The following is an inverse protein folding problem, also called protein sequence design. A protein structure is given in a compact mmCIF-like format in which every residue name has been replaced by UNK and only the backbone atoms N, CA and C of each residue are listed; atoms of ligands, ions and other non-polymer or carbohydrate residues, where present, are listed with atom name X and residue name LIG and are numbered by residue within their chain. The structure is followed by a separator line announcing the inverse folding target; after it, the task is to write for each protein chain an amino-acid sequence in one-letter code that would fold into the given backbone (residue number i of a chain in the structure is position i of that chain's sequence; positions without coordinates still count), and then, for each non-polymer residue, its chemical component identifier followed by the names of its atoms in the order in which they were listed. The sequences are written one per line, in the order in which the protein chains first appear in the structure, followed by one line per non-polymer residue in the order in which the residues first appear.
data_IF_908982569682
#
_entry.id   IF_908982569682
#
_cell.length_a   1.000
_cell.length_b   1.000
_cell.length_c   1.000
_cell.angle_alpha   90.00
_cell.angle_beta   90.00
_cell.angle_gamma   90.00
#
_symmetry.space_group_name_H-M   'P 1'
#
loop_
_entity.id
_entity.type
_entity.pdbx_description
1 polymer ?
#
# COMPACT_ATOMS: atom_id res chain seq x y z
N UNK A 1 9.58 0.31 7.47
CA UNK A 1 8.26 -0.47 6.22
C UNK A 1 9.14 -1.21 5.19
N UNK A 2 8.46 -2.68 5.04
CA UNK A 2 9.32 -3.21 4.55
C UNK A 2 8.38 -3.79 3.17
N UNK A 3 8.57 -4.56 1.84
CA UNK A 3 8.46 -4.14 0.63
C UNK A 3 8.60 -5.24 0.27
N UNK A 4 7.54 -6.40 -0.21
CA UNK A 4 7.92 -7.35 -1.07
C UNK A 4 7.49 -7.48 -2.03
N UNK A 5 8.01 -7.90 -3.78
CA UNK A 5 7.13 -8.13 -4.80
C UNK A 5 7.83 -9.18 -5.10
N UNK A 6 6.89 -10.59 -4.90
CA UNK A 6 6.89 -11.94 -5.65
C UNK A 6 6.25 -12.40 -7.01
N UNK A 7 7.30 -12.23 -8.01
CA UNK A 7 6.68 -13.00 -9.11
C UNK A 7 6.56 -14.42 -9.33
N UNK A 8 5.52 -15.07 -9.91
CA UNK A 8 5.55 -16.54 -9.64
C UNK A 8 4.91 -16.78 -11.14
N UNK A 9 5.78 -17.83 -11.93
CA UNK A 9 4.89 -18.41 -13.13
C UNK A 9 4.13 -19.59 -12.71
N UNK A 10 3.31 -20.07 -13.49
CA UNK A 10 2.30 -20.95 -12.85
C UNK A 10 2.35 -22.49 -14.13
N UNK A 11 2.30 -23.37 -14.44
CA UNK A 11 2.33 -24.64 -15.14
C UNK A 11 0.89 -24.22 -16.01
N UNK A 12 1.21 -24.41 -17.43
CA UNK A 12 0.17 -24.23 -18.45
C UNK A 12 -1.16 -25.53 -17.76
N UNK A 13 -2.30 -24.75 -17.79
CA UNK A 13 -3.68 -25.62 -17.21
C UNK A 13 -3.88 -25.41 -15.87
N UNK A 14 -3.14 -24.46 -14.88
CA UNK A 14 -3.10 -24.69 -13.77
C UNK A 14 -3.45 -23.24 -13.14
N UNK A 15 -3.84 -22.80 -13.88
CA UNK A 15 -3.93 -21.08 -13.60
C UNK A 15 -4.94 -21.04 -12.47
N UNK A 16 -6.60 -21.17 -13.09
CA UNK A 16 -7.49 -21.14 -12.01
C UNK A 16 -7.41 -22.32 -10.91
N UNK A 17 -6.74 -23.15 -10.56
CA UNK A 17 -5.91 -23.83 -9.35
C UNK A 17 -5.64 -22.71 -8.66
N UNK A 18 -4.27 -22.38 -9.19
CA UNK A 18 -3.50 -21.11 -8.82
C UNK A 18 -4.46 -19.99 -7.93
N UNK A 19 -5.06 -19.85 -8.46
CA UNK A 19 -5.91 -18.27 -8.54
C UNK A 19 -6.45 -18.76 -7.54
N UNK A 20 -6.90 -19.86 -6.91
CA UNK A 20 -7.82 -20.20 -5.69
C UNK A 20 -7.27 -20.06 -4.19
N UNK A 21 -5.95 -20.78 -5.00
CA UNK A 21 -5.17 -21.14 -3.59
C UNK A 21 -4.20 -19.68 -3.21
N UNK A 22 -4.03 -19.08 -4.28
CA UNK A 22 -3.75 -17.46 -4.03
C UNK A 22 -3.98 -16.29 -3.46
N UNK A 23 -5.92 -16.58 -3.90
CA UNK A 23 -7.16 -15.88 -3.08
C UNK A 23 -7.38 -16.00 -1.42
N UNK A 24 -6.93 -17.69 -0.99
CA UNK A 24 -6.79 -17.89 -0.17
C UNK A 24 -5.70 -17.22 1.17
N UNK A 25 -4.59 -17.12 0.02
CA UNK A 25 -3.10 -16.80 0.66
C UNK A 25 -3.48 -15.49 1.09
N UNK A 26 -3.75 -14.36 0.03
CA UNK A 26 -4.28 -12.95 0.17
C UNK A 26 -5.10 -12.89 1.46
N UNK A 27 -6.16 -14.02 1.45
CA UNK A 27 -7.18 -13.44 2.73
C UNK A 27 -6.87 -13.73 4.01
N UNK A 28 -6.08 -14.74 4.12
CA UNK A 28 -5.27 -15.13 5.65
C UNK A 28 -4.19 -14.02 5.62
N UNK A 29 -3.40 -13.42 4.63
CA UNK A 29 -2.04 -12.37 5.20
C UNK A 29 -2.90 -10.82 5.25
N UNK A 30 -3.90 -11.08 5.23
CA UNK A 30 -4.55 -9.52 5.76
C UNK A 30 -5.38 -9.50 6.69
N UNK A 31 -5.07 -10.77 7.40
CA UNK A 31 -5.20 -10.95 9.23
C UNK A 31 -4.08 -10.92 9.86
N UNK A 32 -2.83 -10.73 9.36
CA UNK A 32 -1.53 -10.63 9.95
C UNK A 32 -1.43 -9.44 10.49
N UNK A 33 -1.19 -9.45 11.89
CA UNK A 33 -0.27 -8.53 12.65
C UNK A 33 0.54 -7.97 11.97
N UNK A 34 0.89 -6.23 11.49
CA UNK A 34 1.73 -5.74 10.59
C UNK A 34 1.25 -5.94 9.29
N UNK A 35 0.37 -7.13 8.65
CA UNK A 35 0.36 -6.39 7.44
C UNK A 35 -0.22 -5.72 7.36
N UNK A 36 0.05 -4.27 6.00
CA UNK A 36 -0.34 -2.74 5.58
C UNK A 36 -1.11 -3.38 4.72
N UNK A 37 -0.31 -4.46 2.95
CA UNK A 37 -1.43 -4.97 2.10
C UNK A 37 -0.68 -5.89 1.44
N UNK A 38 -1.48 -6.26 0.95
CA UNK A 38 -0.95 -8.03 0.38
C UNK A 38 -2.20 -8.29 -0.65
N UNK A 39 -1.45 -7.90 -2.16
CA UNK A 39 -2.55 -8.06 -3.44
C UNK A 39 -1.89 -8.62 -4.66
N UNK A 40 -2.85 -9.94 -4.90
CA UNK A 40 -2.74 -10.56 -6.29
C UNK A 40 -3.03 -9.65 -7.61
N UNK A 41 -1.79 -9.63 -8.60
CA UNK A 41 -1.69 -9.39 -9.57
C UNK A 41 -1.62 -10.28 -10.85
N UNK A 42 -2.48 -10.28 -11.90
CA UNK A 42 -2.02 -11.02 -13.14
C UNK A 42 -1.39 -10.08 -13.77
N UNK A 43 0.26 -10.65 -14.04
CA UNK A 43 0.87 -9.46 -15.32
C UNK A 43 0.50 -9.83 -16.87
N UNK A 44 0.82 -8.73 -17.81
CA UNK A 44 0.67 -9.31 -19.01
C UNK A 44 1.53 -10.21 -19.68
N UNK A 45 2.28 -10.61 -18.74
CA UNK A 45 3.22 -12.32 -19.61
C UNK A 45 2.00 -13.13 -18.70
N UNK A 46 1.89 -14.00 -20.02
CA UNK A 46 1.20 -15.55 -20.47
C UNK A 46 1.69 -16.14 -18.27
N UNK A 47 0.53 -16.33 -17.97
CA UNK A 47 0.61 -17.27 -16.36
C UNK A 47 1.11 -16.43 -15.28
N UNK A 48 1.77 -15.56 -15.57
CA UNK A 48 2.17 -14.45 -14.95
C UNK A 48 1.27 -13.80 -13.57
N UNK A 49 1.65 -13.92 -12.57
CA UNK A 49 1.05 -13.38 -11.45
C UNK A 49 2.26 -12.98 -10.52
N UNK A 50 2.08 -11.73 -9.90
CA UNK A 50 2.88 -10.90 -8.98
C UNK A 50 1.96 -10.49 -7.49
N UNK A 51 2.25 -10.96 -6.52
CA UNK A 51 2.26 -10.60 -5.19
C UNK A 51 3.08 -9.52 -4.89
N UNK A 52 2.40 -8.17 -4.31
CA UNK A 52 2.64 -6.92 -4.15
C UNK A 52 2.42 -6.91 -2.43
N UNK A 53 3.22 -7.34 -1.67
CA UNK A 53 2.93 -7.06 -0.50
C UNK A 53 4.11 -6.19 0.41
N UNK A 54 3.18 -5.37 1.67
CA UNK A 54 3.83 -4.19 2.41
C UNK A 54 3.44 -4.81 4.09
N UNK A 55 4.50 -4.51 4.67
CA UNK A 55 4.51 -4.69 6.13
C UNK A 55 5.28 -3.63 6.74
N UNK A 56 4.45 -3.29 7.80
CA UNK A 56 5.29 -1.98 9.11
C UNK A 56 6.93 -2.07 9.17
N UNK A 57 7.53 -3.46 9.63
CA UNK A 57 8.91 -4.23 9.86
C UNK A 57 9.20 -4.97 9.29
N UNK A 58 10.22 -5.34 9.62
CA UNK A 58 11.30 -6.95 9.55
C UNK A 58 10.18 -8.05 9.71
N UNK A 59 10.09 -7.50 11.33
CA UNK A 59 9.32 -8.47 12.17
C UNK A 59 7.85 -9.48 11.22
N UNK A 60 7.01 -8.72 10.94
CA UNK A 60 5.93 -8.99 9.96
C UNK A 60 5.97 -9.56 9.08
N UNK A 61 7.05 -8.93 8.37
CA UNK A 61 7.56 -10.05 7.40
C UNK A 61 7.96 -11.49 6.94
N UNK A 62 8.96 -11.31 8.33
CA UNK A 62 9.20 -12.83 8.92
C UNK A 62 8.28 -13.45 9.56
N UNK A 63 7.15 -12.76 10.23
CA UNK A 63 5.86 -13.57 11.11
C UNK A 63 5.34 -13.96 9.82
N UNK A 64 5.19 -13.56 8.50
CA UNK A 64 3.91 -13.84 7.57
C UNK A 64 4.97 -15.86 6.96
N UNK A 65 5.95 -15.64 6.53
CA UNK A 65 6.48 -16.74 6.10
C UNK A 65 7.13 -18.09 7.19
N UNK A 66 6.37 -17.82 8.19
CA UNK A 66 6.17 -18.88 9.44
C UNK A 66 4.90 -18.99 9.94
N UNK A 67 3.70 -18.03 8.83
CA UNK A 67 2.37 -18.37 9.17
C UNK A 67 2.37 -20.14 8.60
N UNK A 68 0.81 -20.25 9.72
CA UNK A 68 0.45 -22.30 9.49
C UNK A 68 0.24 -21.96 7.66
N UNK A 69 -0.18 -20.82 7.61
CA UNK A 69 -1.37 -20.48 6.25
C UNK A 69 -0.52 -20.67 5.22
N UNK A 70 0.28 -19.83 5.37
CA UNK A 70 1.61 -19.68 3.99
C UNK A 70 2.39 -20.72 3.84
N UNK A 71 2.58 -21.58 5.53
CA UNK A 71 3.52 -22.62 4.99
C UNK A 71 2.75 -24.03 4.07
N UNK A 72 1.14 -23.81 4.39
CA UNK A 72 0.31 -24.92 3.99
C UNK A 72 0.12 -24.64 2.76
N UNK A 73 -0.40 -23.33 2.26
CA UNK A 73 -0.47 -22.64 1.14
C UNK A 73 0.12 -23.15 -0.04
N UNK A 74 0.96 -21.83 0.65
CA UNK A 74 2.91 -21.97 -0.55
C UNK A 74 2.93 -23.39 -0.84
N UNK A 75 3.01 -24.64 -0.18
CA UNK A 75 3.51 -25.87 -0.53
C UNK A 75 2.28 -26.12 -1.64
N UNK A 76 1.24 -25.72 -1.77
CA UNK A 76 0.09 -26.17 -2.53
C UNK A 76 0.28 -25.31 -3.56
N UNK A 77 1.07 -23.98 -3.59
CA UNK A 77 0.78 -23.29 -4.92
C UNK A 77 2.34 -23.53 -5.40
N UNK A 78 3.13 -23.64 -4.72
CA UNK A 78 4.84 -23.88 -5.34
C UNK A 78 4.37 -25.76 -6.28
N UNK A 79 3.82 -26.73 -6.12
CA UNK A 79 3.22 -27.67 -7.12
C UNK A 79 2.97 -27.09 -7.91
N UNK A 80 1.95 -26.21 -8.57
CA UNK A 80 1.41 -25.36 -9.40
C UNK A 80 2.03 -24.60 -9.94
N UNK A 81 3.68 -24.14 -9.73
CA UNK A 81 4.20 -23.06 -10.41
C UNK A 81 5.64 -23.75 -11.10
N UNK A 82 5.83 -23.04 -12.19
CA UNK A 82 6.72 -23.24 -13.40
C UNK A 82 8.21 -22.60 -12.69
N UNK A 83 9.11 -23.83 -11.81
CA UNK A 83 9.74 -22.63 -11.58
C UNK A 83 9.87 -22.29 -10.08
N UNK A 84 10.84 -21.66 -9.70
CA UNK A 84 11.02 -20.71 -8.70
C UNK A 84 10.43 -19.28 -8.50
N UNK A 85 9.98 -18.72 -7.42
CA UNK A 85 9.24 -17.40 -7.71
C UNK A 85 10.82 -16.73 -7.29
N UNK A 86 10.48 -15.30 -8.40
CA UNK A 86 11.30 -14.57 -8.00
C UNK A 86 10.67 -13.30 -7.18
N UNK A 87 11.53 -13.21 -5.98
CA UNK A 87 11.37 -12.36 -5.22
C UNK A 87 12.29 -11.05 -4.75
N UNK A 88 11.90 -9.71 -4.88
CA UNK A 88 12.37 -8.46 -4.84
C UNK A 88 12.06 -7.81 -2.86
N UNK A 89 12.87 -7.87 -2.35
CA UNK A 89 12.46 -7.40 -1.04
C UNK A 89 13.11 -6.05 -0.93
N UNK A 90 12.07 -5.20 -0.82
CA UNK A 90 12.30 -3.60 -1.14
C UNK A 90 11.97 -3.17 0.40
N UNK A 91 13.14 -2.28 0.78
CA UNK A 91 13.31 -1.40 2.32
C UNK A 91 12.54 0.23 1.31
N UNK A 92 11.80 0.65 2.08
CA UNK A 92 11.22 2.08 1.86
C UNK A 92 12.55 2.85 2.11
N UNK A 93 12.66 3.51 1.15
CA UNK A 93 13.62 4.84 1.59
C UNK A 93 12.91 5.96 2.02
N UNK A 94 12.88 6.28 3.15
CA UNK A 94 12.20 7.19 3.99
C UNK A 94 13.14 8.83 3.17
N UNK A 95 12.74 9.26 2.45
CA UNK A 95 13.36 10.52 1.91
C UNK A 95 13.49 11.35 3.02
N UNK A 96 14.59 11.53 3.63
CA UNK A 96 15.17 12.89 3.89
C UNK A 96 15.03 14.13 3.20
N UNK A 97 14.36 14.09 2.43
CA UNK A 97 13.82 15.54 1.46
C UNK A 97 12.59 15.46 2.56
N UNK A 98 13.18 16.86 3.35
CA UNK A 98 12.64 17.14 4.71
C UNK A 98 11.09 16.85 4.37
N UNK A 99 10.45 16.13 5.33
CA UNK A 99 9.59 16.82 6.33
C UNK A 99 10.62 18.15 6.77
N UNK A 100 9.81 19.18 6.51
CA UNK A 100 10.58 20.54 7.71
C UNK A 100 10.03 20.24 8.60
N UNK A 101 10.83 19.61 9.82
CA UNK A 101 10.20 19.86 11.00
C UNK A 101 10.21 21.34 11.50
N UNK A 102 9.41 21.74 12.17
CA UNK A 102 9.22 22.96 11.92
C UNK A 102 10.20 23.96 12.32
N UNK A 103 11.48 22.95 12.82
CA UNK A 103 12.30 24.01 13.42
C UNK A 103 13.67 24.50 11.94
N UNK A 104 13.30 24.14 10.71
CA UNK A 104 13.79 24.95 9.80
C UNK A 104 13.13 25.34 8.50
N UNK A 105 12.34 26.40 8.82
CA UNK A 105 11.48 27.09 8.08
C UNK A 105 12.57 28.43 7.70
N UNK A 106 13.55 28.43 6.69
CA UNK A 106 13.74 30.12 6.40
C UNK A 106 12.74 30.95 6.01
N UNK A 107 12.58 31.92 6.70
CA UNK A 107 11.28 32.63 6.40
C UNK A 107 11.31 33.48 5.60
N UNK A 108 10.34 32.99 4.20
CA UNK A 108 9.97 33.20 3.02
C UNK A 108 7.88 33.60 3.52
N UNK A 109 7.91 34.47 3.90
CA UNK A 109 6.18 35.13 3.87
C UNK A 109 5.39 34.13 3.54
N UNK A 110 4.39 33.97 4.07
CA UNK A 110 2.81 33.61 4.07
C UNK A 110 2.33 32.80 3.84
N UNK A 111 2.33 31.70 4.74
CA UNK A 111 1.06 30.25 5.12
C UNK A 111 1.20 30.24 5.97
N UNK A 112 0.94 29.92 7.87
CA UNK A 112 1.37 29.26 8.91
C UNK A 112 0.84 27.90 8.93
N UNK A 113 1.67 26.77 9.41
CA UNK A 113 1.42 25.87 9.66
C UNK A 113 0.34 25.02 10.25
N UNK A 114 -0.55 26.11 11.09
CA UNK A 114 -1.51 25.59 11.45
C UNK A 114 -3.13 25.63 10.55
N UNK A 115 -3.05 26.78 9.44
CA UNK A 115 -3.95 27.58 8.46
C UNK A 115 -4.00 26.34 7.36
N UNK A 116 -2.84 25.41 7.17
CA UNK A 116 -2.57 24.48 6.28
C UNK A 116 -3.39 23.46 7.03
N UNK A 117 -2.89 23.18 8.05
CA UNK A 117 -3.64 22.47 9.24
C UNK A 117 -5.07 21.96 9.24
N UNK A 118 -5.72 23.23 8.96
CA UNK A 118 -6.55 23.72 9.02
C UNK A 118 -7.81 23.64 8.03
N UNK A 119 -7.02 24.35 6.50
CA UNK A 119 -7.84 23.61 5.27
C UNK A 119 -7.55 21.79 5.13
N UNK A 120 -5.95 20.95 5.33
CA UNK A 120 -6.52 19.56 5.49
C UNK A 120 -7.86 19.32 6.08
N UNK A 121 -8.09 19.44 7.46
CA UNK A 121 -8.63 19.14 8.32
C UNK A 121 -10.84 19.68 7.31
N UNK A 122 -10.88 20.65 6.73
CA UNK A 122 -11.88 20.81 6.24
C UNK A 122 -12.16 20.38 4.75
N UNK A 123 -10.84 20.11 4.42
CA UNK A 123 -11.14 19.14 2.89
C UNK A 123 -11.60 17.54 3.59
N UNK A 124 -10.98 17.31 4.32
CA UNK A 124 -11.55 16.01 4.90
C UNK A 124 -12.88 15.75 5.18
N UNK A 125 -13.49 16.64 5.80
CA UNK A 125 -14.73 17.22 6.09
C UNK A 125 -15.66 17.31 5.32
N UNK A 126 -14.67 17.93 4.30
CA UNK A 126 -16.18 18.19 2.86
C UNK A 126 -16.18 16.58 2.51
N UNK A 127 -15.35 15.74 2.26
CA UNK A 127 -15.23 14.42 1.83
C UNK A 127 -15.94 13.29 2.82
N UNK A 128 -16.10 14.01 4.69
CA UNK A 128 -16.82 12.78 4.72
C UNK A 128 -16.02 11.92 5.76
N UNK A 129 -14.79 11.73 5.84
CA UNK A 129 -13.96 11.54 6.29
C UNK A 129 -13.11 11.90 7.23
N UNK A 130 -12.41 11.06 8.27
CA UNK A 130 -11.44 11.72 8.96
C UNK A 130 -10.22 11.31 9.16
N UNK A 131 -10.00 10.44 7.96
CA UNK A 131 -8.21 10.40 7.68
C UNK A 131 -8.42 10.30 5.92
N UNK A 132 -7.17 10.97 5.99
CA UNK A 132 -6.99 11.26 4.35
C UNK A 132 -6.49 9.72 3.90
N UNK A 133 -6.43 8.33 4.24
CA UNK A 133 -5.66 7.30 3.97
C UNK A 133 -7.31 6.29 3.37
N UNK A 134 -8.25 7.22 3.74
CA UNK A 134 -9.81 6.74 3.24
C UNK A 134 -9.95 7.28 1.92
N UNK A 135 -9.35 8.59 1.52
CA UNK A 135 -9.61 8.80 0.07
C UNK A 135 -8.56 8.04 -0.78
N UNK A 136 -8.88 8.13 -2.38
CA UNK A 136 -8.25 7.77 -3.38
C UNK A 136 -7.20 8.53 -3.35
N UNK A 137 -6.17 8.23 -4.71
CA UNK A 137 -4.59 9.19 -4.64
C UNK A 137 -5.29 10.19 -5.48
N UNK A 138 -5.45 9.89 -6.46
CA UNK A 138 -6.14 11.43 -6.89
C UNK A 138 -6.77 12.37 -6.34
N UNK A 139 -7.83 12.39 -5.22
CA UNK A 139 -8.79 12.95 -4.44
C UNK A 139 -7.12 13.27 -3.75
N UNK A 140 -6.94 12.65 -2.81
CA UNK A 140 -5.47 13.66 -2.47
C UNK A 140 -4.68 14.61 -3.22
N UNK A 141 -4.19 14.16 -4.60
CA UNK A 141 -3.22 14.91 -5.04
C UNK A 141 -3.85 16.50 -5.37
N UNK A 142 -5.39 16.22 -5.47
CA UNK A 142 -5.72 17.26 -5.76
C UNK A 142 -6.21 18.51 -4.10
N UNK A 143 -7.01 17.75 -3.02
CA UNK A 143 -6.42 18.24 -2.21
C UNK A 143 -4.94 18.74 -1.64
N UNK A 144 -3.74 18.17 -2.14
CA UNK A 144 -2.76 18.80 -1.54
C UNK A 144 -2.81 19.82 -2.35
N UNK A 145 -3.26 19.96 -3.82
CA UNK A 145 -2.62 21.16 -4.62
C UNK A 145 -3.48 22.40 -4.13
N UNK A 146 -5.06 22.03 -3.50
CA UNK A 146 -6.17 23.34 -3.06
C UNK A 146 -5.28 23.90 -1.75
N UNK A 147 -4.88 22.41 -0.75
CA UNK A 147 -4.37 23.22 0.08
C UNK A 147 -2.88 24.22 0.34
N UNK A 148 -2.16 23.61 -0.26
CA UNK A 148 -1.01 24.58 -1.03
C UNK A 148 -1.53 25.76 -1.95
N UNK A 149 -2.28 26.01 -2.43
CA UNK A 149 -2.73 27.35 -2.63
C UNK A 149 -3.96 28.00 -1.99
N UNK A 150 -3.95 27.34 -0.47
CA UNK A 150 -4.81 28.11 0.32
C UNK A 150 -6.49 28.09 0.31
N UNK A 151 -6.79 27.34 -0.72
CA UNK A 151 -8.22 27.20 -1.12
C UNK A 151 -9.02 25.83 -0.55
N UNK A 152 -10.06 26.80 -0.10
CA UNK A 152 -10.99 25.84 1.02
C UNK A 152 -12.21 25.12 0.34
N UNK A 153 -12.24 24.01 1.06
CA UNK A 153 -13.86 23.53 -0.12
C UNK A 153 -14.89 24.23 0.05
N UNK A 154 -15.65 24.02 -1.21
CA UNK A 154 -16.74 24.22 -1.49
C UNK A 154 -17.79 24.32 -0.06
N UNK A 155 -18.74 25.41 -0.06
CA UNK A 155 -19.51 25.17 1.37
C UNK A 155 -20.40 23.70 0.84
N UNK A 156 -21.16 22.74 1.67
CA UNK A 156 -21.70 21.79 1.87
C UNK A 156 -23.16 22.19 1.47
N UNK A 157 -23.42 21.86 0.15
CA UNK A 157 -25.10 22.06 -0.30
C UNK A 157 -25.85 21.52 1.13
N UNK A 158 -26.85 22.61 1.72
CA UNK A 158 -27.84 21.72 2.93
C UNK A 158 -28.86 20.96 2.38
#
# INVERSE_FOLDING_TARGET
MRGIVAKIKVKEGREAEFEVLANGLVTESRREAGCLSYDLWRSDEAREYVFIERYGDEAAAQAHVKSDHYRRIGRQMGALMDGVPTVFRLALLESDAGVATADQVHVSDGYNDSARAMLVARWLNHFGVDDARRLDLGTLGAIQQYVENGVPPPERAA
#
